data_IF_795698437560
#
_entry.id   IF_795698437560
#
_cell.length_a   1.000
_cell.length_b   1.000
_cell.length_c   1.000
_cell.angle_alpha   90.00
_cell.angle_beta   90.00
_cell.angle_gamma   90.00
#
_symmetry.space_group_name_H-M   'P 1'
#
loop_
_entity.id
_entity.type
_entity.pdbx_description
1 polymer ?
#
# COMPACT_ATOMS: atom_id res chain seq x y z
N UNK A 1 5.64 -5.20 -19.62
CA UNK A 1 6.16 -3.96 -18.99
C UNK A 1 7.69 -4.23 -18.65
N UNK A 2 7.83 -5.27 -17.54
CA UNK A 2 9.16 -5.70 -16.81
C UNK A 2 10.04 -6.37 -17.76
N UNK A 3 9.39 -7.13 -18.98
CA UNK A 3 10.35 -8.22 -19.95
C UNK A 3 10.59 -6.86 -20.95
N UNK A 4 10.38 -5.73 -21.34
CA UNK A 4 10.73 -4.76 -22.12
C UNK A 4 12.00 -4.03 -21.71
N UNK A 5 11.39 -3.55 -20.32
CA UNK A 5 12.59 -3.06 -19.45
C UNK A 5 13.84 -4.12 -19.09
N UNK A 6 13.98 -5.21 -19.05
CA UNK A 6 14.92 -6.13 -18.98
C UNK A 6 15.25 -6.26 -20.16
N UNK A 7 15.25 -6.04 -21.38
CA UNK A 7 16.27 -6.16 -22.46
C UNK A 7 16.88 -5.12 -23.33
N UNK A 8 16.17 -3.73 -22.03
CA UNK A 8 17.03 -2.51 -22.50
C UNK A 8 18.12 -2.71 -21.13
N UNK A 9 18.33 -3.38 -20.43
CA UNK A 9 19.37 -4.02 -19.60
C UNK A 9 20.73 -4.65 -20.08
N UNK A 10 20.24 -4.86 -21.02
CA UNK A 10 21.38 -5.58 -21.56
C UNK A 10 22.19 -4.64 -22.83
N UNK A 11 21.57 -3.79 -23.31
CA UNK A 11 22.19 -3.01 -24.60
C UNK A 11 23.24 -1.77 -23.71
N UNK A 12 22.60 -0.98 -22.77
CA UNK A 12 23.84 0.16 -21.86
C UNK A 12 23.00 0.28 -21.28
N UNK A 13 24.70 -0.43 -20.37
CA UNK A 13 25.10 -0.28 -19.13
C UNK A 13 25.44 1.40 -18.51
N UNK A 14 24.49 1.68 -18.35
CA UNK A 14 24.74 3.03 -17.73
C UNK A 14 25.44 3.01 -15.92
N UNK A 15 27.11 3.11 -16.17
CA UNK A 15 27.77 3.08 -14.85
C UNK A 15 27.20 3.73 -13.70
N UNK A 16 26.68 3.22 -12.60
CA UNK A 16 26.10 3.62 -11.56
C UNK A 16 24.46 4.38 -11.05
N UNK A 17 24.00 3.96 -12.45
CA UNK A 17 22.33 4.31 -12.81
C UNK A 17 21.63 3.04 -11.72
N UNK A 18 22.42 2.22 -11.85
CA UNK A 18 21.57 0.96 -10.92
C UNK A 18 22.01 0.64 -9.92
N UNK A 19 22.89 1.01 -9.28
CA UNK A 19 23.15 0.70 -7.75
C UNK A 19 21.90 0.10 -6.51
N UNK A 20 22.17 -0.95 -6.08
CA UNK A 20 21.08 -1.85 -5.55
C UNK A 20 20.52 -0.31 -4.46
N UNK A 21 21.45 0.43 -4.24
CA UNK A 21 21.30 1.05 -3.08
C UNK A 21 20.00 2.42 -3.64
N UNK A 22 19.98 2.59 -5.41
CA UNK A 22 19.10 3.69 -5.50
C UNK A 22 17.27 2.69 -5.84
N UNK A 23 17.54 1.46 -6.11
CA UNK A 23 16.44 0.69 -6.17
C UNK A 23 15.88 0.50 -4.26
N UNK A 24 16.50 0.16 -3.80
CA UNK A 24 16.40 0.01 -2.12
C UNK A 24 15.73 1.33 -1.74
N UNK A 25 15.92 2.32 -1.87
CA UNK A 25 16.05 4.14 -1.67
C UNK A 25 14.33 4.30 -2.04
N UNK A 26 14.31 3.60 -3.82
CA UNK A 26 13.04 4.35 -4.10
C UNK A 26 11.95 2.66 -3.46
N UNK A 27 12.06 2.14 -3.12
CA UNK A 27 11.26 1.41 -2.56
C UNK A 27 10.67 1.94 -1.22
N UNK A 28 11.77 2.22 -0.66
CA UNK A 28 11.37 2.57 0.80
C UNK A 28 10.34 4.26 0.85
N UNK A 29 11.32 5.01 0.07
CA UNK A 29 10.38 6.05 -0.20
C UNK A 29 8.96 6.07 -0.85
N UNK A 30 8.80 5.39 -1.84
CA UNK A 30 7.32 4.87 -2.17
C UNK A 30 6.62 4.51 -1.18
N UNK A 31 7.26 3.35 -0.27
CA UNK A 31 6.34 2.75 0.70
C UNK A 31 6.19 3.40 2.02
N UNK A 32 6.88 4.54 1.94
CA UNK A 32 6.82 5.12 3.99
C UNK A 32 5.51 6.21 3.39
N UNK A 33 5.40 7.07 2.07
CA UNK A 33 4.77 8.38 2.46
C UNK A 33 2.67 7.87 1.94
N UNK A 34 3.26 6.36 1.00
CA UNK A 34 2.08 5.94 0.55
C UNK A 34 1.53 5.20 2.14
N UNK A 35 1.85 4.37 2.76
CA UNK A 35 1.84 3.90 4.10
C UNK A 35 1.65 4.89 4.93
N UNK A 36 2.21 5.88 5.19
CA UNK A 36 1.94 6.52 6.65
C UNK A 36 0.43 7.88 6.06
N UNK A 37 0.11 7.70 4.96
CA UNK A 37 -0.91 8.37 4.38
C UNK A 37 -2.18 7.88 4.61
N UNK A 38 -2.34 6.36 4.29
CA UNK A 38 -2.77 5.38 3.75
C UNK A 38 -3.44 4.89 5.54
N UNK A 39 -2.44 4.83 6.62
CA UNK A 39 -2.66 4.80 8.20
C UNK A 39 -3.12 5.94 8.88
N UNK A 40 -3.14 7.05 8.17
CA UNK A 40 -3.58 8.35 8.79
C UNK A 40 -5.13 8.59 8.41
N UNK A 41 -5.22 7.99 7.40
CA UNK A 41 -7.08 8.29 6.77
C UNK A 41 -7.25 7.34 7.30
N UNK A 42 -7.05 6.02 8.08
CA UNK A 42 -7.58 4.63 8.03
C UNK A 42 -8.07 5.22 9.41
N UNK A 43 -6.69 5.58 10.64
CA UNK A 43 -7.31 6.17 12.23
C UNK A 43 -7.98 7.43 12.28
N UNK A 44 -7.68 8.56 10.90
CA UNK A 44 -9.18 8.99 11.14
C UNK A 44 -10.64 8.64 10.56
N UNK A 45 -10.91 7.57 10.00
CA UNK A 45 -11.99 6.97 10.04
C UNK A 45 -12.94 6.68 11.16
N UNK A 46 -11.89 5.44 11.86
CA UNK A 46 -11.73 5.08 13.09
C UNK A 46 -12.21 6.14 13.94
N UNK A 47 -11.62 6.69 14.10
CA UNK A 47 -12.04 7.65 15.21
C UNK A 47 -13.09 8.54 15.04
N UNK A 48 -13.69 8.53 13.84
CA UNK A 48 -15.19 9.25 13.50
C UNK A 48 -16.39 7.90 14.12
N UNK A 49 -15.90 6.41 13.98
CA UNK A 49 -16.76 5.84 13.90
C UNK A 49 -16.59 4.57 14.65
N UNK A 50 -17.02 4.83 16.00
CA UNK A 50 -16.97 4.10 16.99
C UNK A 50 -17.12 2.45 17.00
N UNK A 51 -18.30 2.06 16.49
CA UNK A 51 -18.67 1.00 16.13
C UNK A 51 -17.65 0.27 15.04
N UNK A 52 -17.05 0.76 14.46
CA UNK A 52 -16.42 0.22 13.22
C UNK A 52 -14.95 0.13 14.04
N UNK A 53 -14.40 0.45 15.24
CA UNK A 53 -13.30 0.37 15.80
C UNK A 53 -14.12 -0.79 16.91
N UNK A 54 -14.60 -1.09 17.31
CA UNK A 54 -15.47 -2.23 18.10
C UNK A 54 -15.04 -3.35 17.76
N UNK A 55 -15.58 -3.36 16.23
CA UNK A 55 -15.52 -4.61 15.58
C UNK A 55 -14.02 -5.27 15.13
N UNK A 56 -13.54 -3.81 14.94
CA UNK A 56 -11.79 -4.40 14.60
C UNK A 56 -11.30 -4.93 15.24
N UNK A 57 -11.76 -4.15 16.78
CA UNK A 57 -11.14 -4.94 17.84
C UNK A 57 -11.28 -5.98 18.31
N UNK A 58 -12.89 -6.63 18.22
CA UNK A 58 -13.08 -7.99 18.18
C UNK A 58 -12.88 -9.09 17.03
N UNK A 59 -12.72 -8.73 16.22
CA UNK A 59 -11.72 -9.07 15.25
C UNK A 59 -10.55 -9.32 15.33
N UNK A 60 -9.60 -8.31 15.45
CA UNK A 60 -8.35 -9.18 16.12
C UNK A 60 -8.31 -9.59 16.95
N UNK A 61 -9.15 -9.82 18.36
CA UNK A 61 -8.98 -10.40 19.78
C UNK A 61 -9.27 -11.68 19.34
N UNK A 62 -10.55 -11.99 18.32
CA UNK A 62 -11.07 -13.39 17.93
C UNK A 62 -10.06 -13.78 17.48
N UNK A 63 -8.99 -13.36 16.72
CA UNK A 63 -7.78 -14.01 15.76
C UNK A 63 -6.70 -14.14 16.65
N UNK A 64 -6.33 -13.36 17.94
CA UNK A 64 -5.30 -13.26 18.48
C UNK A 64 -5.56 -14.29 20.28
N UNK A 65 -6.97 -14.45 20.64
CA UNK A 65 -7.01 -14.92 21.42
C UNK A 65 -8.09 -16.45 21.31
N UNK A 66 -7.68 -17.23 20.87
CA UNK A 66 -8.69 -18.36 20.76
C UNK A 66 -9.08 -18.86 21.67
N UNK A 67 -10.25 -18.84 22.86
CA UNK A 67 -11.00 -19.52 23.52
C UNK A 67 -9.79 -19.67 24.81
N UNK A 68 -8.84 -19.43 25.12
CA UNK A 68 -7.50 -20.55 25.79
C UNK A 68 -6.59 -19.03 26.23
N UNK A 69 -6.75 -17.70 27.06
CA UNK A 69 -5.75 -18.13 27.48
C UNK A 69 -6.02 -15.87 27.41
N UNK A 70 -5.52 -15.41 28.66
CA UNK A 70 -5.20 -14.15 28.99
C UNK A 70 -4.39 -13.33 28.09
N UNK A 71 -4.80 -12.86 27.07
CA UNK A 71 -3.73 -11.72 26.32
C UNK A 71 -3.93 -10.83 27.15
N UNK A 72 -3.63 -10.29 28.36
CA UNK A 72 -3.53 -9.32 28.70
C UNK A 72 -2.30 -8.97 28.92
N UNK A 73 -2.62 -8.03 28.05
CA UNK A 73 -1.16 -7.07 27.80
C UNK A 73 -0.49 -7.46 26.54
N UNK A 74 0.76 -6.49 25.89
CA UNK A 74 1.54 -6.14 25.03
C UNK A 74 2.59 -7.24 24.44
N UNK A 75 2.41 -8.41 25.66
CA UNK A 75 4.06 -9.18 25.51
C UNK A 75 2.81 -10.48 24.49
N UNK A 76 1.74 -10.78 25.74
CA UNK A 76 0.50 -11.44 25.06
C UNK A 76 0.46 -11.67 23.89
N UNK A 77 -0.37 -10.44 23.28
CA UNK A 77 -0.68 -9.59 22.01
C UNK A 77 0.70 -10.10 21.21
N UNK A 78 1.81 -10.23 20.99
CA UNK A 78 2.30 -10.45 20.72
C UNK A 78 3.20 -11.73 20.20
N UNK A 79 2.98 -12.66 21.32
CA UNK A 79 3.07 -14.09 20.89
C UNK A 79 1.58 -14.89 20.52
N UNK A 80 0.52 -14.23 20.23
CA UNK A 80 -0.27 -14.46 19.49
C UNK A 80 -0.09 -14.11 17.98
N UNK A 81 0.48 -12.85 17.96
CA UNK A 81 0.16 -12.31 16.88
C UNK A 81 1.49 -13.04 15.39
N UNK A 82 0.64 -14.38 15.32
CA UNK A 82 1.48 -15.25 14.34
C UNK A 82 0.69 -15.05 12.61
N UNK A 83 1.05 -15.93 11.76
CA UNK A 83 0.38 -15.55 10.07
C UNK A 83 -0.91 -16.00 9.57
N UNK A 84 -1.23 -17.00 10.63
CA UNK A 84 -2.01 -17.45 10.87
C UNK A 84 -3.56 -16.52 11.40
N UNK A 85 -3.00 -16.04 12.85
CA UNK A 85 -3.84 -15.20 13.19
C UNK A 85 -4.06 -13.92 12.36
N UNK A 86 -3.14 -13.50 11.56
CA UNK A 86 -2.93 -12.22 10.57
C UNK A 86 -4.25 -12.71 9.55
N UNK A 87 -4.22 -13.55 8.98
CA UNK A 87 -4.99 -14.24 8.16
C UNK A 87 -6.41 -13.91 8.53
N UNK A 88 -6.75 -14.33 10.00
CA UNK A 88 -8.17 -14.59 10.21
C UNK A 88 -8.33 -12.94 10.61
N UNK A 89 -8.04 -11.86 11.05
CA UNK A 89 -8.62 -10.79 10.64
C UNK A 89 -9.19 -10.17 9.59
N UNK A 90 -9.99 -10.91 8.97
CA UNK A 90 -11.07 -10.29 7.76
C UNK A 90 -11.38 -9.11 8.02
N UNK A 91 -11.95 -8.24 8.67
CA UNK A 91 -12.80 -7.52 9.11
C UNK A 91 -12.05 -6.10 8.84
N UNK A 92 -10.63 -6.66 9.82
CA UNK A 92 -9.59 -5.61 9.49
C UNK A 92 -8.88 -5.09 8.35
N UNK A 93 -8.80 -6.79 7.71
CA UNK A 93 -8.36 -6.49 5.90
C UNK A 93 -9.85 -5.48 5.16
N UNK A 94 -10.42 -5.95 5.33
CA UNK A 94 -11.67 -4.98 4.73
C UNK A 94 -11.69 -3.75 4.95
N UNK A 95 -11.82 -3.43 6.40
CA UNK A 95 -11.89 -2.05 6.42
C UNK A 95 -10.21 -0.81 5.85
N UNK A 96 -9.39 -1.13 6.17
CA UNK A 96 -8.04 -1.48 5.55
C UNK A 96 -8.27 -0.74 3.69
N UNK A 97 -8.70 -1.89 3.19
CA UNK A 97 -8.96 -1.83 2.14
C UNK A 97 -10.48 -0.87 1.34
N UNK A 98 -11.17 -0.94 2.27
CA UNK A 98 -12.14 0.28 1.78
C UNK A 98 -11.49 1.86 2.27
N UNK A 99 -10.93 1.74 2.73
CA UNK A 99 -9.75 2.81 3.49
C UNK A 99 -9.03 3.44 2.28
N UNK A 100 -8.36 2.38 1.77
CA UNK A 100 -7.45 2.34 0.26
C UNK A 100 -8.58 3.11 -0.93
N UNK A 101 -9.60 2.24 -1.11
CA UNK A 101 -10.65 2.39 -2.04
C UNK A 101 -11.22 4.03 -1.77
N UNK A 102 -11.40 4.51 -0.69
CA UNK A 102 -12.15 5.81 -0.41
C UNK A 102 -10.76 6.93 -0.48
N UNK A 103 -9.79 6.57 0.09
CA UNK A 103 -8.37 7.47 0.04
C UNK A 103 -7.62 6.66 -0.92
N UNK A 104 -7.03 6.65 -2.07
CA UNK A 104 -6.01 6.22 -2.77
C UNK A 104 -4.88 6.96 -2.69
N UNK A 105 -3.47 6.00 -2.05
CA UNK A 105 -2.77 6.82 -1.26
C UNK A 105 -1.83 7.44 -2.56
N UNK A 106 -1.93 6.64 -3.91
CA UNK A 106 -1.54 7.37 -5.31
C UNK A 106 -3.03 7.89 -6.02
N UNK A 107 -2.88 9.41 -6.33
CA UNK A 107 -4.33 10.20 -7.14
C UNK A 107 -3.86 9.54 -8.43
N UNK A 108 -4.95 9.21 -9.23
CA UNK A 108 -4.62 8.24 -10.94
C UNK A 108 -3.24 8.87 -11.88
N UNK A 109 -2.67 8.33 -11.90
CA UNK A 109 -1.65 7.89 -13.00
C UNK A 109 -2.62 8.67 -13.97
N UNK A 110 -2.45 9.94 -14.24
CA UNK A 110 -2.59 10.74 -15.50
C UNK A 110 -1.73 10.44 -16.59
N UNK A 111 -2.00 9.23 -17.46
CA UNK A 111 -1.08 9.01 -18.43
C UNK A 111 -1.12 10.63 -19.27
N UNK A 112 -0.29 11.03 -19.38
CA UNK A 112 0.24 12.31 -20.29
C UNK A 112 -0.48 12.26 -21.70
N UNK A 113 -1.57 12.82 -21.73
CA UNK A 113 -2.61 12.64 -23.01
C UNK A 113 -1.11 12.57 -24.03
N UNK A 114 -1.56 11.28 -25.18
CA UNK A 114 -0.12 11.19 -26.12
C UNK A 114 -0.62 12.83 -26.73
N UNK A 115 0.68 13.81 -26.80
CA UNK A 115 1.08 14.33 -27.47
C UNK A 115 1.45 14.06 -28.65
N UNK A 116 0.88 13.75 -29.70
CA UNK A 116 1.21 13.30 -31.25
C UNK A 116 2.16 14.82 -31.57
N UNK A 117 2.90 15.14 -31.91
CA UNK A 117 3.56 16.27 -33.15
C UNK A 117 3.46 15.55 -34.17
N UNK A 118 2.54 16.65 -35.06
CA UNK A 118 2.67 15.99 -36.17
C UNK A 118 3.99 16.79 -36.62
N UNK A 119 4.91 16.06 -38.25
CA UNK A 119 5.76 16.95 -39.10
C UNK A 119 5.76 18.45 -39.33
N UNK A 120 4.84 19.11 -39.01
CA UNK A 120 4.45 20.61 -39.25
C UNK A 120 4.37 21.45 -37.68
N UNK A 121 4.48 20.79 -36.78
CA UNK A 121 4.94 21.20 -35.33
C UNK A 121 3.12 22.09 -34.54
N UNK A 122 1.92 21.64 -35.38
CA UNK A 122 0.91 22.05 -34.35
C UNK A 122 0.32 20.51 -33.66
N UNK A 123 0.13 21.57 -32.49
CA UNK A 123 -0.45 20.47 -31.19
C UNK A 123 -1.43 20.31 -31.68
N UNK A 124 -2.64 18.97 -31.94
CA UNK A 124 -3.83 18.70 -32.22
C UNK A 124 -4.06 17.81 -30.98
N UNK A 125 -5.42 18.42 -29.89
CA UNK A 125 -5.65 16.99 -28.97
C UNK A 125 -6.44 16.28 -29.82
N UNK A 126 -6.16 14.86 -29.51
CA UNK A 126 -6.78 13.73 -30.02
C UNK A 126 -8.00 13.67 -28.90
N UNK A 127 -9.11 13.78 -28.99
CA UNK A 127 -10.45 12.66 -28.19
C UNK A 127 -10.65 12.08 -28.35
#
# INVERSE_FOLDING_TARGET
>A
MLSRFLLERERNPIPGCFDNKYIILNFVIAGRDTTAGTLSWFLYVLSRNQSIQDKIARDVRDATTGDDGDASGVHGFTTYLTEDAMNKMHYLHAALSETLRLYPAVPFVSSPAGYVRDGLGRMLIVA
#
